data_IF_442976167318
#
_entry.id   IF_442976167318
#
_cell.length_a   1.000
_cell.length_b   1.000
_cell.length_c   1.000
_cell.angle_alpha   90.00
_cell.angle_beta   90.00
_cell.angle_gamma   90.00
#
_symmetry.space_group_name_H-M   'P 1'
#
loop_
_entity.id
_entity.type
_entity.pdbx_description
1 polymer ?
#
# COMPACT_ATOMS: atom_id res chain seq x y z
N UNK A 1 -3.37 2.26 11.78
CA UNK A 1 -3.67 2.57 13.70
C UNK A 1 -4.92 2.20 13.97
N UNK A 2 -6.08 2.91 13.57
CA UNK A 2 -7.37 2.62 14.37
C UNK A 2 -7.69 1.12 14.39
N UNK A 3 -7.31 0.26 13.37
CA UNK A 3 -7.38 -1.35 13.43
C UNK A 3 -6.70 -1.78 14.87
N UNK A 4 -5.78 -1.49 14.89
CA UNK A 4 -4.44 -1.91 15.84
C UNK A 4 -5.05 -1.33 17.23
N UNK A 5 -5.65 -0.78 17.39
CA UNK A 5 -5.93 0.47 18.64
C UNK A 5 -7.79 -0.24 19.13
N UNK A 6 -7.80 -1.19 18.25
CA UNK A 6 -9.24 -2.23 18.24
C UNK A 6 -8.85 -3.47 18.87
N UNK A 7 -7.40 -4.07 19.63
CA UNK A 7 -6.70 -4.55 19.87
C UNK A 7 -6.92 -4.67 21.10
N UNK A 8 -7.07 -5.95 22.02
CA UNK A 8 -7.13 -6.12 23.45
C UNK A 8 -5.46 -5.84 24.81
N UNK A 9 -4.75 -6.12 23.06
CA UNK A 9 -3.07 -5.69 23.61
C UNK A 9 -2.69 -4.43 23.40
N UNK A 10 -3.46 -3.46 22.68
CA UNK A 10 -2.92 -2.12 22.58
C UNK A 10 -2.59 -1.33 23.38
N UNK A 11 -3.52 -1.04 24.15
CA UNK A 11 -2.76 -0.44 26.00
C UNK A 11 -1.74 -0.77 26.04
N UNK A 12 -0.70 -2.17 25.93
CA UNK A 12 0.23 -2.41 26.51
C UNK A 12 1.50 -2.06 25.90
N UNK A 13 1.35 -1.55 24.78
CA UNK A 13 2.19 -0.73 23.98
C UNK A 13 1.74 0.84 22.94
N UNK A 14 0.77 0.90 22.91
CA UNK A 14 0.63 1.91 23.20
C UNK A 14 -0.40 2.98 24.13
N UNK A 15 0.05 3.29 25.59
CA UNK A 15 -1.86 2.97 26.62
C UNK A 15 -1.93 4.73 26.42
N UNK A 16 -1.02 5.51 26.17
CA UNK A 16 -1.87 6.59 25.63
C UNK A 16 -2.52 6.84 24.29
N UNK A 17 -2.64 6.08 23.43
CA UNK A 17 -3.40 6.43 22.32
C UNK A 17 -4.96 4.83 22.77
N UNK A 18 -6.22 6.07 22.42
CA UNK A 18 -7.33 5.14 22.03
C UNK A 18 -8.05 5.84 21.12
N UNK A 19 -9.31 5.35 21.11
CA UNK A 19 -10.31 5.01 19.47
C UNK A 19 -11.31 6.62 20.58
N UNK A 20 -11.43 7.72 19.60
CA UNK A 20 -12.52 8.19 20.07
C UNK A 20 -13.53 8.79 18.85
N UNK A 21 -14.77 8.07 18.92
CA UNK A 21 -15.65 8.61 18.00
C UNK A 21 -14.91 8.35 16.80
N UNK A 22 -14.13 7.14 16.71
CA UNK A 22 -13.55 6.59 15.45
C UNK A 22 -12.33 6.48 14.86
N UNK A 23 -11.81 8.24 15.48
CA UNK A 23 -10.17 8.44 15.43
C UNK A 23 -9.17 8.38 16.40
N UNK A 24 -8.02 8.46 16.00
CA UNK A 24 -6.82 8.32 17.14
C UNK A 24 -6.65 9.40 17.47
N UNK A 25 -6.88 9.01 19.26
CA UNK A 25 -6.55 10.20 19.86
C UNK A 25 -5.51 10.00 20.77
N UNK A 26 -4.58 11.03 21.31
CA UNK A 26 -3.74 11.00 22.36
C UNK A 26 -3.61 11.35 23.52
N UNK A 27 -4.00 10.59 25.17
CA UNK A 27 -4.48 10.88 26.28
C UNK A 27 -3.08 11.66 26.60
N UNK A 28 -2.94 13.03 27.02
CA UNK A 28 -1.93 13.98 27.48
C UNK A 28 -2.55 13.94 28.78
N UNK A 29 -1.53 14.44 29.86
CA UNK A 29 -2.35 15.44 30.95
C UNK A 29 -3.15 16.95 30.58
N UNK A 30 -2.86 17.63 29.50
CA UNK A 30 -3.90 18.61 29.36
C UNK A 30 -5.25 18.26 28.65
N UNK A 31 -5.06 16.38 28.42
CA UNK A 31 -6.65 16.37 27.48
C UNK A 31 -6.35 15.43 26.64
N UNK A 32 -7.48 15.17 25.71
CA UNK A 32 -7.51 14.14 24.34
C UNK A 32 -6.64 15.11 23.58
N UNK A 33 -6.01 14.85 22.40
CA UNK A 33 -5.47 15.57 21.25
C UNK A 33 -5.82 14.26 19.80
N UNK A 34 -6.85 14.99 18.86
CA UNK A 34 -7.54 14.26 17.97
C UNK A 34 -5.70 14.39 16.92
N UNK A 35 -5.39 13.55 16.88
CA UNK A 35 -4.04 13.05 16.11
C UNK A 35 -4.18 12.47 14.27
N UNK A 36 -5.41 12.69 14.03
CA UNK A 36 -5.90 12.14 12.98
C UNK A 36 -6.39 13.53 12.21
N UNK A 37 -6.44 14.66 12.67
CA UNK A 37 -6.82 16.27 12.15
C UNK A 37 -6.47 16.49 11.10
N UNK A 38 -7.14 16.70 10.25
CA UNK A 38 -5.88 16.90 8.55
C UNK A 38 -5.62 18.38 8.21
N UNK A 39 -4.36 18.55 7.93
CA UNK A 39 -4.05 19.86 7.76
C UNK A 39 -3.54 19.99 6.33
N UNK A 40 -3.84 20.78 5.50
CA UNK A 40 -3.25 21.10 4.32
C UNK A 40 -1.27 21.48 4.60
N UNK A 41 -0.78 20.55 4.04
CA UNK A 41 0.93 20.91 4.21
C UNK A 41 1.45 21.22 2.93
N UNK A 42 2.28 22.03 2.50
CA UNK A 42 3.36 22.41 1.49
C UNK A 42 4.29 21.24 1.45
N UNK A 43 4.24 20.53 0.40
CA UNK A 43 4.90 19.53 -0.60
C UNK A 43 5.71 19.25 -1.48
N UNK A 44 6.98 20.23 -2.14
CA UNK A 44 7.45 20.63 -2.68
C UNK A 44 6.74 21.93 -3.16
N UNK A 45 6.48 21.50 -5.03
CA UNK A 45 5.90 22.71 -5.12
C UNK A 45 4.19 22.80 -5.33
N UNK A 46 3.44 21.22 -4.52
CA UNK A 46 2.02 21.15 -3.98
C UNK A 46 1.70 21.58 -2.82
N UNK A 47 0.29 21.32 -2.55
CA UNK A 47 -0.21 21.18 -0.81
C UNK A 47 -1.16 19.99 -1.23
N UNK A 48 -0.52 19.23 -0.18
CA UNK A 48 -1.34 17.81 0.50
C UNK A 48 -2.39 17.83 1.79
N UNK A 49 -3.16 17.26 1.84
CA UNK A 49 -3.73 17.07 2.94
C UNK A 49 -2.77 15.76 3.57
N UNK A 50 -2.67 16.26 4.84
CA UNK A 50 -1.93 15.27 5.82
C UNK A 50 -2.40 15.25 7.01
N UNK A 51 -1.68 14.21 7.90
CA UNK A 51 -2.55 14.16 9.19
C UNK A 51 -0.69 14.28 10.36
N UNK A 52 -0.27 15.48 10.51
CA UNK A 52 0.85 16.11 10.87
C UNK A 52 1.18 15.74 12.12
N UNK A 53 -0.05 15.85 13.00
CA UNK A 53 -0.20 15.44 14.35
C UNK A 53 0.32 13.77 14.86
N UNK A 54 -0.11 12.99 13.81
CA UNK A 54 0.37 11.87 13.50
C UNK A 54 1.51 11.41 13.13
N UNK A 55 1.95 12.30 13.01
CA UNK A 55 3.27 11.71 11.60
C UNK A 55 4.22 12.37 12.90
N UNK A 56 3.95 13.52 13.73
CA UNK A 56 4.28 14.13 14.62
C UNK A 56 4.94 12.64 15.92
N UNK A 57 3.47 12.05 16.39
CA UNK A 57 3.22 11.21 17.56
C UNK A 57 4.38 10.27 17.01
N UNK A 58 4.07 9.42 15.75
CA UNK A 58 5.12 8.16 15.22
C UNK A 58 6.86 8.85 15.41
N UNK A 59 6.98 9.84 14.38
CA UNK A 59 7.97 10.35 14.44
C UNK A 59 8.75 12.00 15.09
N UNK A 60 8.45 12.03 15.83
CA UNK A 60 9.14 14.01 15.97
C UNK A 60 9.93 14.99 15.38
N UNK A 61 10.80 13.72 15.02
CA UNK A 61 11.88 15.12 14.10
C UNK A 61 12.66 14.03 12.94
N UNK A 62 11.50 15.04 11.68
CA UNK A 62 11.79 14.17 10.17
C UNK A 62 13.26 14.40 9.64
N UNK A 63 13.94 15.17 10.48
CA UNK A 63 15.86 15.29 10.22
C UNK A 63 16.79 14.66 11.26
N UNK A 64 16.17 13.96 12.15
CA UNK A 64 16.99 13.27 12.60
C UNK A 64 16.64 12.13 13.58
N UNK A 65 17.16 10.73 13.69
CA UNK A 65 16.47 10.28 14.00
C UNK A 65 16.27 9.82 16.29
N UNK A 66 15.24 10.02 16.44
CA UNK A 66 15.16 10.12 17.94
C UNK A 66 14.50 9.24 18.84
N UNK A 67 14.74 9.16 19.80
CA UNK A 67 14.56 8.21 20.81
C UNK A 67 13.30 7.85 20.71
N UNK A 68 12.20 8.48 20.72
CA UNK A 68 11.32 8.76 20.57
C UNK A 68 10.53 7.42 19.59
N UNK A 69 11.00 7.78 18.02
CA UNK A 69 11.41 7.10 16.63
C UNK A 69 11.34 5.68 17.06
N UNK A 70 12.89 5.57 17.05
CA UNK A 70 13.10 3.80 18.01
C UNK A 70 12.42 3.42 19.10
N UNK A 71 11.96 4.30 19.79
CA UNK A 71 11.06 3.25 20.59
C UNK A 71 9.55 2.64 20.45
N UNK A 72 8.86 3.29 19.17
CA UNK A 72 7.87 3.34 18.79
C UNK A 72 8.15 2.56 17.51
N UNK A 73 9.00 2.78 16.95
CA UNK A 73 9.25 1.55 16.17
C UNK A 73 9.49 0.37 17.02
N UNK A 74 10.15 -0.42 18.08
CA UNK A 74 10.90 -0.83 18.91
C UNK A 74 9.18 -1.96 18.96
N UNK A 75 8.40 -0.95 19.41
CA UNK A 75 7.29 -0.96 19.74
C UNK A 75 6.70 -2.22 19.11
N UNK A 76 6.25 -1.61 17.95
CA UNK A 76 5.71 -2.20 16.67
C UNK A 76 6.31 -3.64 17.06
N UNK A 77 7.65 -3.80 16.31
CA UNK A 77 8.41 -4.60 16.27
C UNK A 77 8.35 -5.77 17.34
N UNK A 78 7.85 -5.61 18.63
CA UNK A 78 7.96 -6.29 20.22
C UNK A 78 6.57 -6.80 19.71
N UNK A 79 5.38 -5.81 18.99
CA UNK A 79 3.87 -6.15 19.39
C UNK A 79 3.73 -7.42 18.28
N UNK A 80 4.64 -7.01 16.51
CA UNK A 80 4.39 -8.10 15.79
C UNK A 80 4.51 -9.11 15.99
N UNK A 81 5.90 -9.41 17.09
CA UNK A 81 6.50 -10.66 17.41
C UNK A 81 5.66 -11.64 18.58
N UNK A 82 4.75 -10.65 19.40
CA UNK A 82 4.30 -10.98 20.50
C UNK A 82 2.97 -11.73 20.41
N UNK A 83 1.91 -10.69 19.39
CA UNK A 83 0.51 -10.96 19.58
C UNK A 83 0.03 -10.84 17.78
N UNK A 84 0.14 -12.70 17.52
CA UNK A 84 -0.36 -12.62 16.03
C UNK A 84 -1.66 -11.89 15.53
N UNK A 85 -2.44 -11.05 16.30
CA UNK A 85 -3.85 -10.21 15.86
C UNK A 85 -3.14 -9.23 15.01
N UNK A 86 -2.03 -8.96 15.47
CA UNK A 86 -1.34 -7.81 14.71
C UNK A 86 -0.89 -8.18 13.89
N UNK A 87 -0.52 -9.42 13.12
CA UNK A 87 -0.23 -9.73 12.11
C UNK A 87 -1.05 -9.82 11.09
N UNK A 88 -2.36 -10.80 11.99
CA UNK A 88 -3.62 -10.87 10.47
C UNK A 88 -4.37 -9.60 10.69
N UNK A 89 -4.39 -8.35 11.77
CA UNK A 89 -5.02 -7.08 11.20
C UNK A 89 -4.69 -6.10 10.36
N UNK A 90 -2.75 -6.31 10.12
CA UNK A 90 -1.64 -5.47 9.45
C UNK A 90 -1.68 -6.22 8.12
N UNK A 91 -2.19 -7.89 7.76
CA UNK A 91 -2.58 -8.17 6.33
C UNK A 91 -3.98 -8.08 5.73
N UNK A 92 -5.15 -7.94 6.86
CA UNK A 92 -6.32 -7.69 6.25
C UNK A 92 -6.07 -6.20 6.12
N UNK A 93 -5.58 -5.25 6.73
CA UNK A 93 -5.87 -3.93 5.89
C UNK A 93 -4.61 -3.84 4.91
N UNK A 94 -3.46 -4.31 4.86
CA UNK A 94 -2.82 -4.37 3.85
C UNK A 94 -3.77 -4.72 2.34
N UNK A 95 -4.59 -6.00 2.57
CA UNK A 95 -5.15 -6.92 1.34
C UNK A 95 -6.35 -5.36 0.96
N UNK A 96 -7.01 -4.95 1.92
CA UNK A 96 -8.12 -4.22 1.62
C UNK A 96 -7.68 -2.80 0.89
N UNK A 97 -6.85 -2.25 1.35
CA UNK A 97 -6.01 -1.17 0.31
C UNK A 97 -5.63 -1.68 -0.61
N UNK A 98 -4.80 -2.68 -0.96
CA UNK A 98 -4.37 -3.62 -2.50
C UNK A 98 -5.40 -3.31 -3.28
N UNK A 99 -6.75 -4.12 -2.83
CA UNK A 99 -8.07 -4.39 -3.44
C UNK A 99 -8.52 -3.38 -4.17
N UNK A 100 -8.48 -2.18 -3.10
CA UNK A 100 -9.07 -0.72 -3.38
C UNK A 100 -8.32 -0.13 -4.89
N UNK A 101 -6.96 -0.15 -4.59
CA UNK A 101 -5.64 0.42 -5.26
C UNK A 101 -6.44 -1.10 -6.68
N UNK A 102 -6.25 -1.64 -6.58
CA UNK A 102 -6.40 -2.54 -8.09
C UNK A 102 -7.89 -2.18 -8.90
N UNK A 103 -9.02 -2.02 -8.25
CA UNK A 103 -10.20 -1.66 -8.52
C UNK A 103 -10.13 -0.26 -9.17
N UNK A 104 -9.70 0.48 -8.42
CA UNK A 104 -9.29 1.96 -9.30
C UNK A 104 -8.35 2.11 -9.87
N UNK A 105 -7.35 1.50 -10.03
CA UNK A 105 -6.48 0.80 -11.10
C UNK A 105 -7.10 0.32 -12.67
N UNK A 106 -7.96 -0.74 -12.34
CA UNK A 106 -8.51 -1.35 -13.58
C UNK A 106 -9.37 -0.66 -13.53
N UNK A 107 -10.11 0.40 -13.30
CA UNK A 107 -11.51 1.39 -14.08
C UNK A 107 -10.53 2.54 -14.38
N UNK A 108 -9.05 2.92 -14.27
CA UNK A 108 -8.48 3.51 -14.69
C UNK A 108 -7.91 3.42 -16.28
N UNK A 109 -7.73 2.25 -16.29
CA UNK A 109 -6.58 1.45 -17.16
C UNK A 109 -7.62 0.22 -18.15
N UNK A 110 -8.74 0.32 -17.97
CA UNK A 110 -9.40 -0.73 -18.84
C UNK A 110 -9.49 -2.20 -18.68
N UNK A 111 -8.60 -2.83 -17.59
CA UNK A 111 -7.93 -4.18 -17.38
C UNK A 111 -9.15 -4.78 -16.94
N UNK A 112 -10.30 -4.35 -16.95
CA UNK A 112 -11.14 -5.60 -16.06
C UNK A 112 -11.93 -6.37 -17.87
N UNK A 113 -12.33 -7.11 -17.53
CA UNK A 113 -11.38 -8.53 -18.53
C UNK A 113 -10.80 -8.99 -19.69
N UNK A 114 -9.20 -8.20 -18.93
CA UNK A 114 -8.53 -8.55 -19.52
C UNK A 114 -7.15 -9.32 -19.28
N UNK A 115 -6.30 -9.82 -19.25
CA UNK A 115 -5.39 -10.66 -18.58
C UNK A 115 -4.61 -10.29 -17.51
N UNK A 116 -4.95 -10.87 -16.56
CA UNK A 116 -4.41 -10.52 -15.09
C UNK A 116 -2.46 -10.30 -14.47
N UNK A 117 -2.28 -10.20 -15.77
CA UNK A 117 -0.65 -10.21 -15.20
C UNK A 117 -0.41 -8.53 -15.80
N UNK A 118 -1.66 -8.23 -16.67
CA UNK A 118 -1.36 -6.58 -17.18
C UNK A 118 -1.51 -6.10 -15.96
N UNK A 119 -2.51 -6.48 -14.54
CA UNK A 119 -2.79 -5.60 -13.81
C UNK A 119 -1.77 -5.68 -12.73
N UNK A 120 -1.23 -6.80 -12.83
CA UNK A 120 0.15 -7.29 -11.77
C UNK A 120 1.30 -6.29 -12.02
N UNK A 121 1.52 -5.82 -13.47
CA UNK A 121 2.52 -5.20 -13.79
C UNK A 121 1.67 -3.53 -13.59
N UNK A 122 0.92 -3.00 -13.74
CA UNK A 122 -0.11 -1.70 -13.47
C UNK A 122 0.16 -1.33 -12.00
N UNK A 123 -0.24 -2.67 -11.20
CA UNK A 123 0.06 -2.40 -9.68
C UNK A 123 1.35 -1.72 -8.94
N UNK A 124 2.39 -2.48 -9.39
CA UNK A 124 3.52 -2.92 -9.40
C UNK A 124 4.14 -1.55 -9.38
N UNK A 125 3.73 -1.16 -11.02
CA UNK A 125 4.63 0.49 -11.28
C UNK A 125 3.66 1.71 -10.21
N UNK A 126 2.82 1.23 -10.08
CA UNK A 126 2.05 2.51 -9.02
C UNK A 126 2.53 2.48 -7.50
N UNK A 127 2.78 1.43 -6.91
CA UNK A 127 3.17 0.78 -6.11
C UNK A 127 4.72 1.65 -5.19
N UNK A 128 5.51 1.26 -6.93
CA UNK A 128 6.70 1.50 -6.36
C UNK A 128 7.82 3.01 -6.93
N UNK A 129 6.03 4.01 -7.80
CA UNK A 129 6.62 4.89 -8.45
C UNK A 129 7.59 4.86 -9.48
N UNK A 130 7.08 4.36 -10.14
CA UNK A 130 8.59 3.82 -11.59
C UNK A 130 7.93 4.02 -12.93
N UNK A 131 6.24 4.48 -12.78
CA UNK A 131 5.41 4.78 -13.95
C UNK A 131 4.58 6.11 -14.42
N UNK A 132 4.61 6.19 -15.42
CA UNK A 132 3.63 7.45 -15.84
C UNK A 132 2.72 6.72 -16.33
N UNK A 133 1.45 7.95 -16.07
CA UNK A 133 0.26 7.47 -16.86
C UNK A 133 0.09 7.65 -18.27
N UNK A 134 1.32 8.13 -18.73
CA UNK A 134 0.41 8.39 -20.42
C UNK A 134 1.79 6.88 -21.05
N UNK A 135 2.69 6.86 -20.15
CA UNK A 135 3.59 5.14 -20.66
C UNK A 135 2.58 4.31 -20.06
N UNK A 136 1.96 4.00 -19.30
CA UNK A 136 0.93 2.73 -18.73
C UNK A 136 -0.01 2.86 -20.14
N UNK A 137 -0.68 3.87 -20.10
CA UNK A 137 -1.97 3.98 -21.38
C UNK A 137 -1.31 3.70 -22.99
N UNK A 138 -0.24 4.02 -23.60
CA UNK A 138 0.60 3.58 -24.59
C UNK A 138 0.84 2.38 -24.56
N UNK A 139 1.51 1.76 -23.52
CA UNK A 139 1.64 0.27 -23.29
C UNK A 139 0.41 -0.53 -23.63
N UNK A 140 -0.57 -0.40 -22.87
CA UNK A 140 -2.00 -0.95 -22.87
C UNK A 140 -2.76 -0.75 -24.00
N UNK A 141 -2.28 -0.21 -25.07
CA UNK A 141 -3.11 0.11 -25.75
C UNK A 141 -2.06 -0.91 -28.00
N UNK A 142 -1.01 -1.76 -27.23
CA UNK A 142 -0.32 -2.66 -28.13
C UNK A 142 -1.27 -3.09 -28.78
N UNK A 143 -1.30 -3.84 -29.54
CA UNK A 143 -2.25 -4.62 -30.47
C UNK A 143 -2.73 -6.33 -29.71
N UNK A 144 -1.02 -6.40 -28.86
CA UNK A 144 -0.95 -7.59 -28.26
C UNK A 144 -0.73 -8.05 -27.18
N UNK A 145 -1.30 -8.79 -26.43
CA UNK A 145 -0.61 -8.91 -24.85
C UNK A 145 0.57 -9.47 -24.73
N UNK A 146 1.26 -10.06 -25.58
CA UNK A 146 2.92 -10.26 -25.97
C UNK A 146 3.42 -8.69 -25.86
N UNK A 147 2.81 -7.81 -26.37
CA UNK A 147 3.73 -6.70 -26.87
C UNK A 147 3.24 -5.17 -25.96
N UNK A 148 2.19 -5.81 -25.10
CA UNK A 148 1.32 -4.95 -23.97
C UNK A 148 2.51 -5.09 -22.38
N UNK A 149 2.79 -6.66 -22.81
CA UNK A 149 3.45 -6.56 -21.25
C UNK A 149 5.11 -6.77 -21.46
N UNK A 150 5.66 -6.40 -22.46
CA UNK A 150 6.97 -6.65 -23.11
C UNK A 150 7.24 -4.78 -22.46
N UNK A 151 5.98 -3.87 -22.98
CA UNK A 151 6.31 -2.68 -23.25
C UNK A 151 5.74 -2.43 -21.58
N UNK A 152 4.69 -2.29 -21.38
CA UNK A 152 5.27 -2.74 -19.47
C UNK A 152 6.04 -3.24 -18.34
N UNK A 153 7.13 -3.72 -18.90
CA UNK A 153 8.09 -4.59 -18.65
C UNK A 153 9.43 -3.84 -18.54
N UNK A 154 9.00 -2.58 -19.10
CA UNK A 154 10.58 -1.47 -19.40
C UNK A 154 9.97 -0.59 -18.69
N UNK A 155 8.96 -0.01 -18.37
CA UNK A 155 8.63 1.10 -17.69
C UNK A 155 9.41 1.41 -16.84
N UNK A 156 10.18 1.83 -16.59
CA UNK A 156 11.49 2.99 -15.85
C UNK A 156 11.73 4.47 -15.66
N UNK A 157 10.72 5.36 -15.14
CA UNK A 157 10.92 6.69 -15.22
C UNK A 157 11.97 7.14 -13.94
N UNK A 158 12.64 6.27 -13.40
CA UNK A 158 13.76 6.18 -12.47
C UNK A 158 15.04 5.99 -12.74
N UNK A 159 15.02 4.54 -13.40
CA UNK A 159 16.20 4.15 -13.82
C UNK A 159 17.00 3.55 -12.74
N UNK A 160 16.42 3.31 -11.50
CA UNK A 160 16.93 2.47 -10.54
C UNK A 160 16.36 1.05 -9.83
N UNK A 161 15.08 0.62 -10.81
CA UNK A 161 13.93 -0.79 -10.38
C UNK A 161 14.62 -1.40 -11.03
N UNK A 162 15.99 -1.61 -11.82
CA UNK A 162 16.43 -2.92 -12.59
C UNK A 162 15.89 -4.22 -11.92
N UNK A 163 16.48 -4.41 -11.01
CA UNK A 163 16.64 -5.63 -10.10
C UNK A 163 14.73 -5.95 -10.09
N UNK A 164 13.79 -4.75 -9.19
CA UNK A 164 12.68 -5.06 -9.53
C UNK A 164 12.32 -5.72 -10.61
N UNK A 165 12.36 -4.96 -11.65
CA UNK A 165 11.84 -5.38 -13.33
C UNK A 165 12.06 -6.71 -12.92
N UNK A 166 13.46 -6.98 -13.09
CA UNK A 166 13.80 -8.67 -13.44
C UNK A 166 12.99 -9.91 -12.73
N UNK A 167 12.72 -9.52 -10.86
CA UNK A 167 11.99 -10.22 -9.90
C UNK A 167 9.72 -10.25 -10.65
N UNK A 168 9.74 -9.28 -10.77
CA UNK A 168 8.39 -9.20 -11.58
C UNK A 168 8.28 -9.89 -12.64
N UNK A 169 9.00 -10.16 -13.49
CA UNK A 169 8.99 -10.71 -14.77
C UNK A 169 8.93 -12.10 -14.45
N UNK A 170 10.53 -12.40 -13.90
CA UNK A 170 10.56 -14.01 -13.27
C UNK A 170 9.03 -14.06 -12.89
N UNK A 171 8.48 -13.66 -11.54
CA UNK A 171 7.01 -13.95 -11.24
C UNK A 171 6.31 -14.15 -11.89
N UNK A 172 5.87 -13.19 -12.56
CA UNK A 172 4.89 -13.35 -13.80
C UNK A 172 4.71 -14.19 -14.91
N UNK A 173 6.33 -14.38 -15.32
CA UNK A 173 6.75 -15.79 -16.15
C UNK A 173 6.23 -17.51 -15.51
N UNK A 174 6.31 -17.32 -13.85
CA UNK A 174 5.94 -18.76 -13.49
C UNK A 174 4.63 -18.76 -13.79
N UNK A 175 3.60 -17.42 -12.70
CA UNK A 175 2.53 -17.54 -13.27
C UNK A 175 1.94 -18.12 -14.35
N UNK A 176 2.63 -17.86 -15.56
CA UNK A 176 1.83 -17.97 -17.04
C UNK A 176 2.68 -19.49 -17.25
N UNK A 177 4.00 -19.63 -16.93
CA UNK A 177 3.82 -21.31 -17.06
C UNK A 177 3.20 -21.98 -16.60
N UNK A 178 2.71 -21.35 -15.52
CA UNK A 178 2.11 -23.06 -14.43
C UNK A 178 0.56 -22.64 -14.79
N UNK A 179 -0.15 -21.76 -16.04
CA UNK A 179 -1.31 -21.64 -16.19
C UNK A 179 -2.10 -21.00 -15.11
N UNK A 180 -1.58 -20.34 -14.20
CA UNK A 180 -2.13 -19.96 -13.16
C UNK A 180 -3.65 -19.16 -13.39
N UNK A 181 -3.93 -18.38 -14.20
CA UNK A 181 -4.59 -17.37 -14.98
C UNK A 181 -5.14 -18.06 -16.33
N UNK A 182 -5.10 -19.24 -16.38
CA UNK A 182 -5.74 -19.80 -17.84
C UNK A 182 -6.99 -19.59 -17.80
N UNK A 183 -7.72 -19.21 -18.68
CA UNK A 183 -9.08 -18.87 -18.80
C UNK A 183 -9.96 -17.58 -18.31
N UNK A 184 -8.93 -17.05 -17.13
CA UNK A 184 -9.55 -16.22 -16.06
C UNK A 184 -9.03 -15.02 -16.70
N UNK A 185 -10.06 -13.74 -16.48
CA UNK A 185 -10.17 -12.68 -16.66
C UNK A 185 -9.61 -11.77 -15.49
N UNK A 186 -9.38 -11.02 -15.18
CA UNK A 186 -9.57 -9.59 -14.24
C UNK A 186 -10.92 -9.31 -14.05
N UNK A 187 -11.05 -9.41 -13.01
CA UNK A 187 -12.81 -8.92 -12.27
C UNK A 187 -13.63 -10.19 -13.05
N UNK A 188 -13.39 -11.47 -13.06
CA UNK A 188 -13.88 -12.57 -13.11
C UNK A 188 -14.18 -13.20 -11.64
N UNK A 189 -15.43 -13.36 -11.38
CA UNK A 189 -15.82 -14.30 -9.95
C UNK A 189 -14.88 -15.19 -9.48
N UNK A 190 -14.14 -15.73 -10.27
CA UNK A 190 -13.40 -16.60 -9.88
C UNK A 190 -12.32 -16.86 -9.26
N UNK A 191 -11.80 -15.18 -9.44
CA UNK A 191 -10.71 -14.80 -9.02
C UNK A 191 -10.99 -14.11 -7.19
N UNK A 192 -12.36 -14.17 -6.86
CA UNK A 192 -12.91 -13.50 -5.85
C UNK A 192 -12.99 -14.68 -4.52
N UNK A 193 -11.78 -14.83 -3.01
CA UNK A 193 -12.28 -16.05 -2.80
C UNK A 193 -13.11 -15.72 -1.30
N UNK A 194 -13.93 -14.88 -1.62
CA UNK A 194 -15.22 -15.07 -1.49
C UNK A 194 -16.26 -15.43 -1.76
N UNK A 195 -16.50 -15.94 -3.14
CA UNK A 195 -17.57 -16.51 -3.67
C UNK A 195 -17.80 -18.39 -3.58
#
# INVERSE_FOLDING_TARGET
MRELLGLSSAAAYFPDLKLVNGRVHQVTSSGEVDLEHEEAVPVGSQTEVQIPRFMRYLNPDSYRVDNAEVLTAAKFVHWSLNDPKVIEKTIEVALRIVKRKMNAFAQRYDLFGRRPELAIWVLDMFHQGRGSVSQVKAALQLSSFSAQLDALSKIDVTGVHEQRLRTVRECVKILMDENVFAGIKFGDDELDPTS
#
